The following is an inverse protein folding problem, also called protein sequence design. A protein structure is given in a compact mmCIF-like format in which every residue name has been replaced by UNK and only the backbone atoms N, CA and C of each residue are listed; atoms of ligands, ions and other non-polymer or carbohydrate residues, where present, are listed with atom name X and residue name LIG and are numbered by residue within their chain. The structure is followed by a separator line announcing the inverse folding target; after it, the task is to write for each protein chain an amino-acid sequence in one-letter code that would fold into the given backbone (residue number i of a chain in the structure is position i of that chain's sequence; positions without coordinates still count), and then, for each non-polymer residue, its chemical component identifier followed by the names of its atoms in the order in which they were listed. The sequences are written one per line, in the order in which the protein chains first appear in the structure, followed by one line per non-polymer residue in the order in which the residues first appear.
data_IF_093057902334
#
_entry.id   IF_093057902334
#
_cell.length_a   1.000
_cell.length_b   1.000
_cell.length_c   1.000
_cell.angle_alpha   90.00
_cell.angle_beta   90.00
_cell.angle_gamma   90.00
#
_symmetry.space_group_name_H-M   'P 1'
#
loop_
_entity.id
_entity.type
_entity.pdbx_description
1 polymer ?
#
# COMPACT_ATOMS: atom_id res chain seq x y z
N UNK A 1 22.55 8.99 -12.29
CA UNK A 1 21.68 9.69 -12.88
C UNK A 1 20.57 9.24 -13.80
N UNK A 2 20.09 8.72 -13.85
CA UNK A 2 18.67 8.08 -14.58
C UNK A 2 18.33 9.12 -15.24
N UNK A 3 17.95 8.96 -16.80
CA UNK A 3 17.17 9.93 -17.47
C UNK A 3 15.93 9.66 -17.30
N UNK A 4 15.06 10.73 -17.61
CA UNK A 4 13.52 11.01 -17.25
C UNK A 4 13.19 9.94 -18.45
N UNK A 5 13.44 9.79 -19.37
CA UNK A 5 13.39 9.09 -20.67
C UNK A 5 13.37 7.16 -20.10
N UNK A 6 14.41 7.15 -19.42
CA UNK A 6 14.27 6.42 -18.71
C UNK A 6 13.57 5.49 -17.38
N UNK A 7 13.05 6.51 -17.00
CA UNK A 7 12.60 6.19 -15.75
C UNK A 7 10.51 6.41 -16.33
N UNK A 8 10.78 7.03 -17.01
CA UNK A 8 9.20 6.91 -17.60
C UNK A 8 9.15 5.53 -18.45
N UNK A 9 10.21 4.60 -18.87
CA UNK A 9 9.60 3.06 -19.32
C UNK A 9 9.53 2.43 -18.87
N UNK A 10 10.46 2.65 -17.43
CA UNK A 10 10.65 1.85 -16.19
C UNK A 10 9.36 1.77 -15.57
N UNK A 11 8.18 2.88 -15.27
CA UNK A 11 7.52 2.91 -15.49
C UNK A 11 6.25 1.88 -16.02
N UNK A 12 6.55 1.95 -17.20
CA UNK A 12 5.47 1.17 -17.75
C UNK A 12 5.64 0.20 -17.83
N UNK A 13 6.93 -0.67 -17.48
CA UNK A 13 7.83 -2.36 -17.21
C UNK A 13 7.08 -2.20 -16.47
N UNK A 14 6.94 -1.73 -15.38
CA UNK A 14 6.80 -1.83 -14.37
C UNK A 14 4.94 -2.50 -14.26
N UNK A 15 4.04 -1.73 -14.93
CA UNK A 15 3.06 -1.91 -14.74
C UNK A 15 2.37 -2.56 -15.36
N UNK A 16 3.27 -2.96 -17.18
CA UNK A 16 3.12 -4.20 -17.71
C UNK A 16 3.13 -5.50 -16.79
N UNK A 17 4.42 -6.27 -16.07
CA UNK A 17 4.66 -6.74 -15.26
C UNK A 17 3.77 -7.14 -14.53
N UNK A 18 3.07 -6.25 -13.39
CA UNK A 18 2.24 -6.67 -12.56
C UNK A 18 1.05 -6.94 -13.01
N UNK A 19 0.68 -6.05 -14.01
CA UNK A 19 -0.80 -7.48 -15.40
C UNK A 19 -0.03 -8.99 -15.40
N UNK A 20 1.22 -9.11 -16.32
CA UNK A 20 1.78 -10.07 -16.34
C UNK A 20 1.85 -11.26 -15.23
N UNK A 21 2.02 -10.88 -14.44
CA UNK A 21 1.91 -11.63 -12.69
C UNK A 21 0.37 -11.84 -11.93
N UNK A 22 -0.71 -10.87 -12.53
CA UNK A 22 -1.86 -11.27 -12.37
C UNK A 22 -2.37 -10.37 -11.66
N UNK A 23 -1.65 -9.44 -10.96
CA UNK A 23 -2.41 -8.22 -10.11
C UNK A 23 -3.65 -7.24 -11.10
N UNK A 24 -4.36 -6.76 -10.44
CA UNK A 24 -5.58 -6.21 -11.25
C UNK A 24 -5.31 -4.43 -10.98
N UNK A 25 -3.75 -3.68 -10.10
CA UNK A 25 -3.94 -2.57 -10.50
C UNK A 25 -2.49 -2.55 -10.08
N UNK A 26 -1.67 -1.31 -10.41
CA UNK A 26 -0.32 -1.23 -9.94
C UNK A 26 -0.32 0.48 -9.50
N UNK A 27 0.13 0.97 -8.41
CA UNK A 27 0.34 2.30 -8.38
C UNK A 27 2.06 2.61 -8.02
N UNK A 28 2.38 3.52 -7.84
CA UNK A 28 3.93 3.96 -7.66
C UNK A 28 4.03 5.21 -6.63
N UNK A 29 4.68 5.38 -5.51
CA UNK A 29 4.07 6.59 -4.63
C UNK A 29 5.71 7.04 -4.50
N UNK A 30 5.58 8.03 -3.93
CA UNK A 30 6.83 8.75 -2.94
C UNK A 30 7.01 7.76 -1.62
N UNK A 31 8.07 8.49 -0.54
CA UNK A 31 8.05 8.15 0.67
C UNK A 31 8.33 8.88 1.34
N UNK A 32 7.54 10.38 1.45
CA UNK A 32 7.48 11.66 2.18
C UNK A 32 5.67 11.48 2.89
N UNK A 33 6.36 10.91 4.15
CA UNK A 33 5.10 10.17 4.85
C UNK A 33 4.66 11.28 6.21
N UNK A 34 5.14 12.78 6.17
CA UNK A 34 5.54 12.87 7.59
C UNK A 34 3.85 13.42 8.14
N UNK A 35 3.06 13.82 6.72
CA UNK A 35 1.72 14.17 7.43
C UNK A 35 0.49 13.17 7.58
N UNK A 36 1.28 11.80 7.57
CA UNK A 36 0.57 10.44 7.47
C UNK A 36 1.15 10.26 9.12
N UNK A 37 2.33 10.43 9.16
CA UNK A 37 2.85 9.65 10.75
C UNK A 37 2.11 10.54 11.33
N UNK A 38 1.81 11.78 11.46
CA UNK A 38 1.42 12.71 12.57
C UNK A 38 0.20 12.26 12.78
N UNK A 39 -0.87 11.60 11.46
CA UNK A 39 -2.50 11.12 11.51
C UNK A 39 -2.44 10.03 12.44
N UNK A 40 -1.25 9.36 12.37
CA UNK A 40 -1.06 8.05 12.34
C UNK A 40 -1.03 8.25 14.14
N UNK A 41 -0.03 9.25 15.06
CA UNK A 41 0.27 9.47 16.07
C UNK A 41 -1.08 10.19 16.57
N UNK A 42 -1.66 10.68 16.19
CA UNK A 42 -3.00 11.38 16.60
C UNK A 42 -4.19 10.60 16.65
N UNK A 43 -4.26 9.38 15.63
CA UNK A 43 -5.22 7.73 16.02
C UNK A 43 -4.96 7.43 16.92
N UNK A 44 -3.22 6.87 17.49
CA UNK A 44 -3.07 5.75 17.96
C UNK A 44 -3.42 7.11 19.42
N UNK A 45 -3.11 7.88 19.64
CA UNK A 45 -3.20 8.76 21.15
C UNK A 45 -4.96 8.66 21.50
N UNK A 46 -5.67 8.57 20.38
CA UNK A 46 -6.85 8.68 20.49
C UNK A 46 -7.55 7.20 20.94
N UNK A 47 -6.81 6.28 20.91
CA UNK A 47 -6.86 5.44 21.61
C UNK A 47 -7.88 4.41 20.09
N UNK A 48 -7.86 5.04 18.83
CA UNK A 48 -8.53 4.54 17.88
C UNK A 48 -8.53 3.16 17.62
N UNK A 49 -7.24 2.39 17.52
CA UNK A 49 -6.61 1.27 17.37
C UNK A 49 -7.70 -0.33 18.18
N UNK A 50 -9.13 0.26 18.88
CA UNK A 50 -9.21 -0.79 19.35
C UNK A 50 -8.30 -2.02 20.26
N UNK A 51 -8.81 -2.89 19.75
CA UNK A 51 -7.55 -4.03 20.35
C UNK A 51 -6.17 -4.60 19.85
N UNK A 52 -6.05 -3.64 18.67
CA UNK A 52 -4.74 -3.68 17.96
C UNK A 52 -4.24 -3.17 18.38
N UNK A 53 -3.53 -3.50 19.59
CA UNK A 53 -2.17 -3.36 19.91
C UNK A 53 -0.73 -2.99 19.11
N UNK A 54 -0.36 -4.21 18.30
CA UNK A 54 0.58 -3.80 17.39
C UNK A 54 0.50 -3.19 16.71
N UNK A 55 -0.28 -2.24 16.26
CA UNK A 55 -0.18 -1.00 15.98
C UNK A 55 0.96 0.02 16.53
N UNK A 56 0.67 -0.17 17.92
CA UNK A 56 1.39 1.09 18.47
C UNK A 56 2.86 0.74 18.90
N UNK A 57 3.13 -0.22 18.88
CA UNK A 57 4.07 -1.33 19.00
C UNK A 57 5.26 -1.18 18.10
N UNK A 58 4.73 -1.05 16.49
CA UNK A 58 5.88 -0.93 15.11
C UNK A 58 6.63 0.48 15.47
N UNK A 59 6.41 1.63 16.37
CA UNK A 59 6.99 2.54 16.01
C UNK A 59 7.00 3.61 15.29
N UNK A 60 8.03 3.45 14.64
CA UNK A 60 8.52 5.06 13.73
C UNK A 60 8.41 3.64 12.37
N UNK A 61 8.83 2.76 12.04
CA UNK A 61 9.17 1.91 10.73
C UNK A 61 8.03 1.97 10.00
N UNK A 62 7.14 1.98 9.92
CA UNK A 62 5.82 1.84 9.70
C UNK A 62 5.33 3.32 8.63
N UNK A 63 6.31 4.71 9.36
CA UNK A 63 6.01 6.03 8.30
C UNK A 63 7.52 6.62 7.89
N UNK A 64 8.50 5.33 8.15
CA UNK A 64 10.45 6.03 7.72
C UNK A 64 10.67 4.91 7.14
N UNK A 65 10.43 4.90 5.75
CA UNK A 65 11.15 3.54 4.70
C UNK A 65 12.47 3.51 5.13
N UNK A 66 13.38 4.13 5.09
CA UNK A 66 14.75 4.51 5.86
C UNK A 66 15.01 3.29 6.50
N UNK A 67 14.33 3.52 7.71
CA UNK A 67 14.37 2.43 9.45
C UNK A 67 13.39 1.32 8.82
N UNK A 68 12.92 1.03 7.90
CA UNK A 68 12.83 -0.18 7.21
C UNK A 68 13.80 -0.81 5.78
N UNK A 69 13.95 -0.33 5.22
CA UNK A 69 15.28 -0.38 3.93
C UNK A 69 16.00 0.51 3.90
N UNK A 70 17.26 0.51 4.35
CA UNK A 70 18.05 2.10 3.37
C UNK A 70 18.14 2.19 2.36
N UNK A 71 17.99 3.64 1.78
CA UNK A 71 17.65 3.51 0.24
C UNK A 71 16.54 3.27 -0.41
N UNK A 72 15.61 3.27 0.41
CA UNK A 72 14.61 3.15 -0.03
C UNK A 72 14.18 4.62 -1.13
N UNK A 73 13.42 4.37 -2.21
CA UNK A 73 13.34 5.76 -2.83
C UNK A 73 11.71 5.75 -3.33
N UNK A 74 11.27 4.63 -3.52
CA UNK A 74 9.48 4.92 -3.94
C UNK A 74 8.98 3.73 -3.37
N UNK A 75 7.51 3.44 -3.00
CA UNK A 75 7.21 2.39 -2.80
C UNK A 75 5.97 2.09 -4.16
N UNK A 76 6.05 0.89 -4.71
CA UNK A 76 5.30 0.30 -5.28
C UNK A 76 4.34 -0.76 -5.04
N UNK A 77 3.09 -0.53 -5.01
CA UNK A 77 1.90 -1.48 -4.16
C UNK A 77 0.84 -1.85 -5.34
N UNK A 78 0.67 -2.47 -5.11
CA UNK A 78 -0.50 -3.95 -6.38
C UNK A 78 -1.38 -4.22 -5.39
N UNK A 79 -2.76 -4.38 -6.25
CA UNK A 79 -4.03 -5.38 -5.98
C UNK A 79 -4.04 -6.35 -6.14
N UNK A 80 -4.92 -6.95 -5.98
CA UNK A 80 -5.64 -8.33 -6.12
C UNK A 80 -6.84 -7.98 -6.02
N UNK A 81 -8.30 -8.62 -6.74
CA UNK A 81 -9.07 -9.05 -6.47
C UNK A 81 -9.30 -9.82 -5.34
N UNK A 82 -10.39 -10.18 -4.60
CA UNK A 82 -10.31 -11.56 -3.71
C UNK A 82 -11.46 -11.66 -3.74
N UNK A 83 -12.67 -10.86 -4.46
CA UNK A 83 -13.57 -11.81 -4.68
C UNK A 83 -13.73 -13.15 -5.10
N UNK A 84 -13.80 -14.38 -4.88
CA UNK A 84 -14.25 -15.32 -5.27
C UNK A 84 -15.35 -15.58 -6.15
N UNK A 85 -14.53 -16.50 -7.82
CA UNK A 85 -15.54 -16.14 -8.88
C UNK A 85 -16.78 -16.97 -8.96
N UNK A 86 -16.70 -18.38 -7.81
CA UNK A 86 -17.95 -18.82 -7.25
C UNK A 86 -18.83 -18.13 -5.84
N UNK A 87 -18.39 -17.30 -5.68
CA UNK A 87 -18.98 -16.29 -4.92
C UNK A 87 -20.77 -16.00 -5.02
N UNK A 88 -21.81 -16.12 -4.03
CA UNK A 88 -22.91 -15.70 -4.46
C UNK A 88 -22.98 -14.70 -4.27
N UNK A 89 -23.64 -13.77 -4.98
CA UNK A 89 -24.33 -12.10 -4.95
C UNK A 89 -24.93 -11.63 -3.19
N UNK A 90 -23.63 -10.64 -3.47
CA UNK A 90 -23.92 -10.16 -1.74
C UNK A 90 -25.24 -9.72 -1.49
N UNK A 91 -26.08 -8.76 -2.82
CA UNK A 91 -27.05 -8.49 -2.49
C UNK A 91 -28.33 -9.52 -2.63
N UNK A 92 -28.41 -10.41 -3.23
CA UNK A 92 -29.02 -11.55 -3.13
C UNK A 92 -29.37 -12.16 -1.71
N UNK A 93 -27.77 -12.67 -1.28
CA UNK A 93 -27.95 -12.78 0.20
C UNK A 93 -27.90 -11.96 1.29
N UNK A 94 -28.05 -11.00 1.28
CA UNK A 94 -29.03 -9.99 2.00
C UNK A 94 -30.24 -9.72 2.62
N UNK A 95 -31.15 -10.20 0.72
CA UNK A 95 -32.54 -9.99 0.77
C UNK A 95 -33.20 -11.37 0.61
N UNK A 96 -32.62 -12.12 1.37
CA UNK A 96 -32.91 -13.90 1.66
C UNK A 96 -33.09 -13.67 3.61
#
# INVERSE_FOLDING_TARGET
MHSEAHLTSLVQDIRLWALELGFSATGIAGIELGEDEQHLRGWLTQGLHGEMEYMARHGTRRSRPAELEPGTLRVISVRMDYWPATAADPWMILND
#
